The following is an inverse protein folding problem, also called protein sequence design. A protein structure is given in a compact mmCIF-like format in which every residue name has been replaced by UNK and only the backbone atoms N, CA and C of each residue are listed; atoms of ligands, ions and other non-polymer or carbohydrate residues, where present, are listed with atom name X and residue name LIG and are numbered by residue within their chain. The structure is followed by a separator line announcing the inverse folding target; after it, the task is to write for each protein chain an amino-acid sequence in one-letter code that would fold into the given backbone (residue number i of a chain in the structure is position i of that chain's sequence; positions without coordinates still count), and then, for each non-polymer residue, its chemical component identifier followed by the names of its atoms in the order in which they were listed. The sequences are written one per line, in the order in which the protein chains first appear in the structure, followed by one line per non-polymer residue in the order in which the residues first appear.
data_IF_684664132783
#
_entry.id   IF_684664132783
#
_cell.length_a   1.000
_cell.length_b   1.000
_cell.length_c   1.000
_cell.angle_alpha   90.00
_cell.angle_beta   90.00
_cell.angle_gamma   90.00
#
_symmetry.space_group_name_H-M   'P 1'
#
loop_
_entity.id
_entity.type
_entity.pdbx_description
1 polymer ?
#
# COMPACT_ATOMS: atom_id res chain seq x y z
N UNK A 1 -5.17 -6.41 -4.83
CA UNK A 1 -4.32 -5.28 -3.72
C UNK A 1 -3.64 -4.69 -4.52
N UNK A 2 -3.19 -4.41 -5.53
CA UNK A 2 -2.48 -3.34 -6.78
C UNK A 2 -3.16 -2.07 -6.64
N UNK A 3 -4.23 -2.14 -6.35
CA UNK A 3 -5.10 -1.20 -6.47
C UNK A 3 -4.95 0.03 -5.20
N UNK A 4 -5.06 -0.31 -4.14
CA UNK A 4 -5.16 -0.23 -3.04
C UNK A 4 -3.93 0.48 -2.62
N UNK A 5 -2.63 -0.49 -3.12
CA UNK A 5 -1.56 0.18 -3.03
C UNK A 5 -1.34 1.80 -3.99
N UNK A 6 -2.05 1.74 -5.08
CA UNK A 6 -2.00 3.13 -6.04
C UNK A 6 -2.72 4.34 -5.04
N UNK A 7 -4.34 3.39 -4.86
CA UNK A 7 -4.76 4.46 -3.98
C UNK A 7 -4.15 5.47 -2.72
N UNK A 8 -2.66 4.40 -1.74
CA UNK A 8 -2.37 5.15 -1.14
C UNK A 8 -1.77 6.24 -1.46
N UNK A 9 -0.67 5.87 -2.92
CA UNK A 9 0.56 6.39 -3.57
C UNK A 9 0.06 7.34 -4.30
N UNK A 10 -1.15 7.61 -4.67
CA UNK A 10 -1.39 8.70 -5.48
C UNK A 10 -1.99 9.04 -4.60
N UNK A 11 -3.76 8.92 -4.35
CA UNK A 11 -4.43 9.83 -3.75
C UNK A 11 -4.68 10.14 -2.39
N UNK A 12 -3.91 9.19 -1.37
CA UNK A 12 -3.65 9.64 -0.17
C UNK A 12 -2.78 10.47 0.11
N UNK A 13 -1.36 10.41 -0.31
CA UNK A 13 -0.40 11.00 -0.72
C UNK A 13 -0.50 12.89 -1.47
N UNK A 14 -0.97 12.80 -2.41
CA UNK A 14 -1.68 14.11 -3.02
C UNK A 14 -2.86 15.17 -1.97
N UNK A 15 -3.39 14.16 -1.22
CA UNK A 15 -4.55 15.08 -0.46
C UNK A 15 -3.92 15.52 1.15
N UNK A 16 -2.62 14.47 1.63
CA UNK A 16 -1.96 14.75 2.55
C UNK A 16 -2.47 13.73 3.94
N UNK A 17 -3.28 12.61 3.40
CA UNK A 17 -3.83 11.62 4.10
C UNK A 17 -2.76 10.35 4.68
N UNK A 18 -2.19 10.79 5.50
CA UNK A 18 -1.53 9.70 6.30
C UNK A 18 -2.05 8.74 6.60
N UNK A 19 -3.13 8.85 7.81
CA UNK A 19 -4.18 7.53 7.94
C UNK A 19 -4.85 6.79 6.80
N UNK A 20 -5.51 7.00 5.92
CA UNK A 20 -6.00 6.76 5.18
C UNK A 20 -4.33 5.89 4.32
N UNK A 21 -3.27 6.40 3.98
CA UNK A 21 -2.52 5.71 3.27
C UNK A 21 -1.63 4.33 4.01
N UNK A 22 -1.73 4.49 5.73
CA UNK A 22 -0.94 3.28 5.90
C UNK A 22 -1.92 2.54 6.41
N UNK A 23 -3.50 3.05 6.12
CA UNK A 23 -4.60 1.74 6.13
C UNK A 23 -4.36 0.66 5.27
N UNK A 24 -4.48 1.51 4.37
CA UNK A 24 -4.77 0.99 2.72
C UNK A 24 -3.33 -0.13 2.78
N UNK A 25 -2.01 0.45 3.05
CA UNK A 25 -1.05 -0.65 3.01
C UNK A 25 -1.42 -1.39 3.74
N UNK A 26 -1.94 -1.42 5.51
CA UNK A 26 -1.61 -2.38 6.13
C UNK A 26 -2.81 -3.80 6.18
N UNK A 27 -3.47 -3.21 5.19
CA UNK A 27 -4.41 -4.09 4.81
C UNK A 27 -4.35 -5.14 3.54
N UNK A 28 -3.29 -4.10 2.34
CA UNK A 28 -2.67 -5.01 1.23
C UNK A 28 -1.57 -6.27 2.44
N UNK A 29 -0.94 -5.94 3.05
CA UNK A 29 0.14 -6.48 4.03
C UNK A 29 -0.44 -7.71 4.21
N UNK A 30 -1.44 -7.18 5.05
CA UNK A 30 -2.48 -8.55 6.18
C UNK A 30 -3.31 -9.61 5.34
N UNK A 31 -3.83 -8.83 4.02
CA UNK A 31 -4.49 -9.89 2.53
C UNK A 31 -3.47 -11.40 2.52
N UNK A 32 -4.75 -12.57 2.50
CA UNK A 32 -4.15 -13.59 1.64
C UNK A 32 -3.77 -13.11 0.04
N UNK A 33 -2.01 -13.27 -0.28
CA UNK A 33 -1.71 -13.52 -1.45
C UNK A 33 -2.25 -14.51 -2.28
N UNK A 34 -2.48 -15.95 -1.61
CA UNK A 34 -2.67 -16.80 -2.79
C UNK A 34 -4.32 -16.54 -3.58
N UNK A 35 -4.43 -15.85 -4.58
CA UNK A 35 -5.66 -16.21 -5.67
C UNK A 35 -5.37 -16.82 -6.77
N UNK A 36 -6.00 -18.16 -7.23
CA UNK A 36 -5.91 -18.53 -8.90
C UNK A 36 -5.41 -17.43 -9.97
N UNK A 37 -4.35 -17.20 -10.44
CA UNK A 37 -4.06 -16.50 -11.62
C UNK A 37 -3.38 -14.75 -10.94
N UNK A 38 -3.86 -14.90 -9.60
CA UNK A 38 -3.38 -13.72 -9.03
C UNK A 38 -2.29 -13.71 -8.15
N UNK A 39 -1.36 -14.84 -7.66
CA UNK A 39 -0.95 -14.99 -6.46
C UNK A 39 0.76 -14.12 -6.48
N UNK A 40 1.09 -14.28 -7.77
CA UNK A 40 2.15 -13.10 -7.77
C UNK A 40 2.09 -11.75 -7.65
N UNK A 41 1.10 -11.68 -8.72
CA UNK A 41 0.61 -9.92 -8.47
C UNK A 41 0.26 -9.19 -6.87
N UNK A 42 -0.27 -10.06 -5.94
CA UNK A 42 -0.89 -9.66 -5.04
C UNK A 42 0.54 -10.03 -3.83
N UNK A 43 1.39 -10.50 -4.24
CA UNK A 43 2.60 -11.05 -3.52
C UNK A 43 3.41 -9.80 -3.94
N UNK A 44 3.66 -8.90 -5.14
CA UNK A 44 3.97 -7.84 -5.67
C UNK A 44 3.57 -6.67 -4.77
N UNK A 45 2.10 -6.60 -4.87
CA UNK A 45 1.60 -5.48 -4.11
C UNK A 45 1.83 -5.28 -2.61
N UNK A 46 1.96 -6.47 -2.30
CA UNK A 46 2.32 -6.72 -0.67
C UNK A 46 4.30 -5.95 -0.24
N UNK A 47 4.87 -6.60 -1.46
CA UNK A 47 6.18 -5.89 -1.26
C UNK A 47 6.11 -4.09 -1.12
N UNK A 48 5.41 -4.02 -2.30
CA UNK A 48 5.44 -2.53 -2.56
C UNK A 48 4.59 -1.45 -1.63
N UNK A 49 3.98 -2.66 -0.51
CA UNK A 49 3.03 -1.57 0.32
C UNK A 49 3.82 -1.40 1.50
N UNK A 50 5.03 -2.75 1.58
CA UNK A 50 5.84 -2.38 2.69
C UNK A 50 6.58 -1.40 2.33
N UNK A 51 7.74 -1.09 1.16
CA UNK A 51 8.62 -0.45 0.74
C UNK A 51 7.70 1.00 1.10
N UNK A 52 6.25 1.35 0.64
CA UNK A 52 5.65 2.84 0.63
C UNK A 52 5.48 3.04 1.83
N UNK A 53 4.86 2.39 2.99
CA UNK A 53 5.28 1.97 4.13
C UNK A 53 6.51 2.94 4.92
N UNK A 54 7.43 1.96 4.89
CA UNK A 54 8.63 2.38 5.15
C UNK A 54 8.91 3.75 5.19
N UNK A 55 9.04 4.38 3.70
CA UNK A 55 8.86 5.79 3.81
C UNK A 55 8.02 6.79 4.13
N UNK A 56 7.14 6.11 4.64
CA UNK A 56 5.35 6.65 4.82
C UNK A 56 5.91 8.38 6.07
N UNK A 57 6.65 7.64 6.95
CA UNK A 57 7.28 9.06 8.01
C UNK A 57 8.03 10.40 7.39
N UNK A 58 8.95 10.20 6.23
CA UNK A 58 9.54 10.95 5.94
C UNK A 58 9.13 11.71 5.05
N UNK A 59 7.63 11.45 4.34
CA UNK A 59 6.92 11.88 3.04
C UNK A 59 5.89 12.66 3.59
N UNK A 60 5.30 12.47 4.83
CA UNK A 60 4.08 13.23 5.73
C UNK A 60 4.75 14.06 7.09
N UNK A 61 5.83 13.70 7.76
CA UNK A 61 6.43 14.58 8.51
C UNK A 61 7.00 15.40 8.38
N UNK A 62 7.46 16.00 6.85
CA UNK A 62 8.39 17.19 6.51
C UNK A 62 7.11 18.40 6.43
#
# INVERSE_FOLDING_TARGET
LITKVEYARTYARLMFDQALHDRLLQEVISADPVYPGLTLTNALAQKQARELLATSKEYFED
#
